data_IF_330856229291
#
_entry.id   IF_330856229291
#
_cell.length_a   1.000
_cell.length_b   1.000
_cell.length_c   1.000
_cell.angle_alpha   90.00
_cell.angle_beta   90.00
_cell.angle_gamma   90.00
#
_symmetry.space_group_name_H-M   'P 1'
#
loop_
_entity.id
_entity.type
_entity.pdbx_description
1 polymer ?
#
# COMPACT_ATOMS: atom_id res chain seq x y z
N UNK A 1 21.23 14.72 41.10
CA UNK A 1 20.42 13.80 40.36
C UNK A 1 20.54 13.70 38.55
N UNK A 2 21.85 14.52 38.19
CA UNK A 2 22.23 14.25 36.87
C UNK A 2 23.44 13.41 36.64
N UNK A 3 23.94 12.83 37.54
CA UNK A 3 25.81 12.23 37.63
C UNK A 3 25.04 10.53 37.15
N UNK A 4 23.81 10.18 38.39
CA UNK A 4 23.74 8.93 38.61
C UNK A 4 23.25 8.04 37.05
N UNK A 5 22.86 8.93 36.00
CA UNK A 5 22.54 7.99 34.66
C UNK A 5 23.53 8.45 33.71
N UNK A 6 24.39 8.91 33.64
CA UNK A 6 25.64 9.12 33.16
C UNK A 6 26.55 7.72 33.10
N UNK A 7 26.53 6.98 34.71
CA UNK A 7 27.27 5.90 34.87
C UNK A 7 26.37 4.77 34.55
N UNK A 8 25.65 4.68 34.22
CA UNK A 8 24.90 3.36 33.63
C UNK A 8 24.71 3.25 32.57
N UNK A 9 25.30 4.05 31.44
CA UNK A 9 24.68 4.05 30.13
C UNK A 9 26.29 3.67 29.54
N UNK A 10 27.17 3.79 30.24
CA UNK A 10 28.62 3.61 29.91
C UNK A 10 28.90 2.46 30.68
N UNK A 11 28.29 1.47 31.39
CA UNK A 11 28.43 0.51 31.88
C UNK A 11 27.81 -1.22 30.78
N UNK A 12 26.38 -0.27 30.20
CA UNK A 12 25.81 -1.17 29.36
C UNK A 12 26.42 -1.23 28.10
N UNK A 13 27.28 -0.33 27.54
CA UNK A 13 28.30 -0.39 26.37
C UNK A 13 29.38 -1.07 26.24
N UNK A 14 29.81 -0.86 27.57
CA UNK A 14 31.18 -2.43 28.02
C UNK A 14 30.74 -3.58 27.55
N UNK A 15 29.80 -4.12 28.01
CA UNK A 15 28.92 -5.53 27.76
C UNK A 15 28.82 -6.10 26.50
N UNK A 16 28.30 -4.69 25.45
CA UNK A 16 27.90 -4.82 24.54
C UNK A 16 29.20 -5.10 23.46
N UNK A 17 30.02 -4.48 23.65
CA UNK A 17 31.60 -4.79 23.03
C UNK A 17 32.45 -6.27 23.47
N UNK A 18 31.71 -6.75 24.18
CA UNK A 18 32.71 -8.09 24.65
C UNK A 18 31.74 -9.74 23.80
N UNK A 19 30.53 -9.40 23.34
CA UNK A 19 30.25 -10.07 22.95
C UNK A 19 30.33 -10.61 20.78
N UNK A 20 31.27 -9.11 20.48
CA UNK A 20 31.64 -9.43 19.04
C UNK A 20 32.96 -10.05 18.88
N UNK A 21 33.68 -9.92 20.02
CA UNK A 21 34.39 -10.95 19.61
C UNK A 21 34.60 -12.22 19.99
N UNK A 22 33.83 -13.40 20.32
CA UNK A 22 34.13 -14.34 20.25
C UNK A 22 33.56 -15.59 19.35
N UNK A 23 33.38 -14.67 18.67
CA UNK A 23 32.99 -15.30 16.64
C UNK A 23 33.68 -15.17 15.48
N UNK A 24 35.04 -15.13 15.85
CA UNK A 24 35.99 -15.23 14.47
C UNK A 24 37.08 -16.27 15.18
N UNK A 25 37.33 -17.48 14.69
CA UNK A 25 37.78 -18.74 14.54
C UNK A 25 37.55 -19.71 13.83
N UNK A 26 38.27 -19.83 12.42
CA UNK A 26 38.35 -21.08 11.90
C UNK A 26 36.67 -22.41 11.82
N UNK A 27 36.63 -22.07 10.09
CA UNK A 27 37.22 -23.22 9.77
C UNK A 27 37.24 -23.12 7.78
N UNK A 28 38.02 -23.35 7.45
CA UNK A 28 38.48 -23.79 5.75
C UNK A 28 38.44 -24.76 5.65
N UNK A 29 37.81 -25.80 4.91
CA UNK A 29 37.46 -27.16 4.53
C UNK A 29 36.57 -27.60 3.67
N UNK A 30 37.16 -27.26 2.37
CA UNK A 30 36.31 -27.47 0.87
C UNK A 30 35.67 -29.01 0.81
N UNK A 31 34.46 -29.13 0.44
CA UNK A 31 33.80 -30.58 0.61
C UNK A 31 34.38 -31.12 -1.52
N UNK A 32 35.24 -32.27 -1.46
CA UNK A 32 35.31 -32.75 -2.57
C UNK A 32 33.75 -33.69 -2.87
N UNK A 33 34.01 -33.65 -4.44
CA UNK A 33 32.80 -34.12 -5.07
C UNK A 33 32.59 -36.07 -4.69
N UNK A 34 31.56 -36.32 -4.91
CA UNK A 34 31.07 -37.67 -4.83
C UNK A 34 30.94 -38.42 -6.42
N UNK A 35 32.10 -39.38 -6.79
CA UNK A 35 32.19 -40.51 -8.05
C UNK A 35 30.45 -41.25 -8.28
N UNK A 36 30.48 -40.85 -9.27
CA UNK A 36 29.37 -41.88 -10.21
C UNK A 36 29.32 -43.14 -10.08
N UNK A 37 28.10 -43.88 -9.17
CA UNK A 37 28.10 -45.52 -9.46
C UNK A 37 27.12 -45.58 -10.56
N UNK A 38 27.39 -46.40 -11.37
CA UNK A 38 26.52 -47.38 -12.34
C UNK A 38 25.85 -48.04 -11.85
N UNK A 39 24.76 -48.74 -12.12
CA UNK A 39 23.51 -49.45 -11.83
C UNK A 39 24.05 -50.13 -12.95
N UNK A 40 23.84 -51.81 -12.88
CA UNK A 40 23.81 -52.77 -13.76
C UNK A 40 22.23 -53.21 -14.73
N UNK A 41 22.34 -53.37 -15.62
CA UNK A 41 21.63 -54.07 -16.62
C UNK A 41 21.48 -55.29 -16.24
N UNK A 42 19.54 -55.77 -16.04
CA UNK A 42 19.48 -57.58 -16.14
C UNK A 42 18.55 -57.60 -17.31
N UNK A 43 19.05 -58.03 -18.20
CA UNK A 43 17.65 -59.06 -19.15
C UNK A 43 17.02 -59.91 -18.89
N UNK A 44 15.84 -59.89 -18.99
CA UNK A 44 14.68 -60.35 -18.60
C UNK A 44 13.26 -61.15 -19.00
N UNK A 45 13.56 -61.63 -20.43
CA UNK A 45 12.62 -62.53 -21.25
C UNK A 45 11.08 -62.21 -20.55
N UNK A 46 10.22 -62.00 -21.50
CA UNK A 46 8.81 -61.95 -22.40
C UNK A 46 8.16 -63.93 -21.18
N UNK A 47 6.80 -63.32 -20.72
CA UNK A 47 5.53 -64.52 -20.93
C UNK A 47 4.69 -63.75 -20.63
N UNK A 48 3.79 -63.76 -21.31
CA UNK A 48 2.40 -62.96 -21.21
C UNK A 48 1.39 -64.19 -20.35
N UNK A 49 0.79 -63.79 -19.44
CA UNK A 49 -0.55 -64.84 -19.05
C UNK A 49 -1.60 -63.73 -19.44
N UNK A 50 -2.55 -64.62 -19.99
CA UNK A 50 -3.91 -64.47 -20.05
C UNK A 50 -5.24 -63.73 -19.13
N UNK A 51 -5.89 -63.02 -19.86
CA UNK A 51 -6.80 -62.20 -19.08
C UNK A 51 -7.96 -63.64 -18.20
N UNK A 52 -8.46 -63.27 -17.19
CA UNK A 52 -9.18 -63.58 -16.71
C UNK A 52 -10.94 -62.68 -16.74
N UNK A 53 -12.21 -63.01 -16.98
CA UNK A 53 -13.27 -62.25 -17.15
C UNK A 53 -13.79 -61.85 -16.45
N UNK A 54 -14.41 -60.39 -17.29
CA UNK A 54 -14.99 -59.09 -16.81
C UNK A 54 -16.22 -59.55 -15.89
N UNK A 55 -16.38 -59.04 -14.47
CA UNK A 55 -17.17 -59.25 -13.82
C UNK A 55 -17.81 -57.78 -14.21
N UNK A 56 -20.07 -58.46 -14.16
CA UNK A 56 -21.10 -57.68 -14.69
C UNK A 56 -21.05 -56.28 -14.00
N UNK A 57 -21.62 -55.27 -14.40
CA UNK A 57 -21.97 -54.33 -13.42
C UNK A 57 -23.05 -54.36 -12.53
N UNK A 58 -23.00 -54.61 -11.32
CA UNK A 58 -24.15 -54.01 -10.24
C UNK A 58 -24.15 -52.94 -10.25
N UNK A 59 -25.14 -52.21 -10.85
CA UNK A 59 -25.74 -51.21 -10.66
C UNK A 59 -25.85 -51.05 -9.21
N UNK A 60 -25.34 -50.04 -8.55
CA UNK A 60 -25.99 -49.21 -7.71
C UNK A 60 -25.33 -47.74 -7.79
N UNK A 61 -25.95 -46.88 -8.07
CA UNK A 61 -25.81 -45.38 -7.86
C UNK A 61 -25.89 -44.99 -6.63
N UNK A 62 -24.53 -45.20 -5.93
CA UNK A 62 -24.36 -44.19 -4.74
C UNK A 62 -24.36 -42.59 -5.65
N UNK A 63 -25.37 -42.10 -5.36
CA UNK A 63 -25.05 -40.63 -5.09
C UNK A 63 -24.26 -40.40 -4.29
N UNK A 64 -23.23 -39.24 -4.01
CA UNK A 64 -22.76 -38.58 -2.97
C UNK A 64 -24.02 -38.60 -2.38
N UNK A 65 -23.57 -38.27 -0.91
CA UNK A 65 -24.66 -37.70 0.09
C UNK A 65 -24.02 -36.65 0.36
N UNK A 66 -24.47 -35.24 0.07
CA UNK A 66 -23.96 -34.07 0.62
C UNK A 66 -24.29 -33.83 1.86
N UNK A 67 -23.25 -34.32 2.96
CA UNK A 67 -23.44 -34.17 4.15
C UNK A 67 -23.44 -32.65 4.48
N UNK A 68 -24.94 -32.25 4.78
CA UNK A 68 -25.53 -31.10 5.25
C UNK A 68 -24.34 -31.04 7.00
N UNK A 69 -23.76 -29.88 6.59
CA UNK A 69 -22.94 -29.24 7.92
C UNK A 69 -23.64 -29.20 9.00
N UNK A 70 -23.57 -29.90 10.13
CA UNK A 70 -24.17 -30.30 11.52
C UNK A 70 -24.01 -28.76 11.96
N UNK A 71 -25.57 -28.17 12.02
CA UNK A 71 -25.52 -27.16 12.88
C UNK A 71 -24.68 -27.49 14.38
N UNK A 72 -23.98 -26.32 14.72
CA UNK A 72 -23.43 -26.13 15.86
C UNK A 72 -23.61 -24.94 16.71
N UNK A 73 -23.61 -25.09 18.28
CA UNK A 73 -24.29 -23.57 18.65
C UNK A 73 -22.50 -23.79 19.79
N UNK A 74 -22.20 -22.26 19.71
CA UNK A 74 -20.72 -22.18 20.85
C UNK A 74 -21.70 -20.55 21.59
N UNK A 75 -21.40 -21.01 22.65
CA UNK A 75 -21.39 -19.78 23.64
C UNK A 75 -20.26 -19.26 24.34
N UNK A 76 -20.06 -17.84 24.39
CA UNK A 76 -19.05 -17.26 24.61
C UNK A 76 -19.55 -15.94 25.40
N UNK A 77 -18.75 -16.18 26.82
CA UNK A 77 -18.99 -14.97 27.80
C UNK A 77 -17.83 -14.04 27.87
N UNK A 78 -18.90 -12.73 27.53
CA UNK A 78 -18.33 -11.62 28.06
C UNK A 78 -17.31 -11.13 28.80
N UNK A 79 -15.91 -11.11 29.80
CA UNK A 79 -15.39 -10.74 30.11
C UNK A 79 -15.97 -9.68 31.14
N UNK A 80 -15.67 -9.39 32.14
CA UNK A 80 -16.25 -8.70 33.51
C UNK A 80 -16.19 -6.90 33.01
N UNK A 81 -14.61 -6.85 32.43
CA UNK A 81 -13.76 -5.28 32.25
C UNK A 81 -14.73 -5.03 30.43
N UNK A 82 -15.57 -5.68 29.94
CA UNK A 82 -15.92 -5.47 28.82
C UNK A 82 -17.58 -5.06 29.19
N UNK A 83 -18.08 -4.28 29.12
CA UNK A 83 -19.14 -3.84 29.23
C UNK A 83 -20.08 -4.41 28.00
N UNK A 84 -21.42 -4.80 27.82
CA UNK A 84 -22.28 -5.29 26.39
C UNK A 84 -22.39 -4.21 25.61
N UNK A 85 -22.64 -2.68 25.56
CA UNK A 85 -22.97 -2.02 24.66
C UNK A 85 -21.72 -1.25 24.16
N UNK A 86 -20.45 -2.04 25.07
CA UNK A 86 -18.76 -1.93 24.11
C UNK A 86 -18.84 -2.73 22.92
N UNK A 87 -19.23 -3.80 22.99
CA UNK A 87 -19.08 -4.91 21.91
C UNK A 87 -20.36 -4.39 21.02
N UNK A 88 -21.27 -4.37 21.32
CA UNK A 88 -22.50 -4.88 20.68
C UNK A 88 -22.63 -3.55 19.82
N UNK A 89 -21.99 -2.42 20.03
CA UNK A 89 -22.37 -1.00 19.63
C UNK A 89 -23.51 0.04 19.92
N UNK A 90 -23.43 1.16 19.70
CA UNK A 90 -24.81 2.19 19.64
C UNK A 90 -25.87 1.44 18.82
N UNK A 91 -27.28 1.53 19.52
CA UNK A 91 -28.17 0.62 19.10
C UNK A 91 -28.14 -0.99 17.91
N UNK A 92 -27.43 -2.11 18.39
CA UNK A 92 -26.78 -3.17 18.11
C UNK A 92 -26.21 -2.63 17.13
N UNK A 93 -25.59 -1.90 16.14
CA UNK A 93 -24.87 -1.32 15.23
C UNK A 93 -24.14 -2.65 14.63
N UNK A 94 -23.50 -3.10 15.84
CA UNK A 94 -22.26 -4.01 15.49
C UNK A 94 -22.37 -5.50 15.54
N UNK A 95 -23.55 -5.82 16.19
CA UNK A 95 -24.15 -7.28 15.95
C UNK A 95 -24.98 -7.25 14.73
N UNK A 96 -25.56 -5.61 14.44
CA UNK A 96 -26.33 -6.40 12.54
C UNK A 96 -24.91 -6.07 11.67
N UNK A 97 -24.10 -5.76 11.86
CA UNK A 97 -23.04 -5.76 11.00
C UNK A 97 -22.36 -7.10 10.62
N UNK A 98 -21.84 -7.84 12.00
CA UNK A 98 -21.57 -8.97 11.84
C UNK A 98 -23.01 -10.14 11.31
N UNK A 99 -23.89 -9.68 11.87
CA UNK A 99 -25.25 -10.65 11.12
C UNK A 99 -25.37 -10.48 9.54
N UNK A 100 -25.49 -9.47 8.87
CA UNK A 100 -25.09 -8.90 7.67
C UNK A 100 -24.04 -9.74 6.85
N UNK A 101 -22.85 -9.91 7.42
CA UNK A 101 -21.82 -10.64 7.13
C UNK A 101 -21.94 -11.97 6.85
N UNK A 102 -22.78 -12.51 8.11
CA UNK A 102 -23.08 -13.96 8.42
C UNK A 102 -24.56 -14.51 8.62
N UNK A 103 -25.03 -14.36 7.02
CA UNK A 103 -26.47 -14.59 6.74
C UNK A 103 -26.74 -15.92 7.23
N UNK A 104 -25.83 -17.07 7.22
CA UNK A 104 -26.34 -18.31 7.64
C UNK A 104 -25.64 -18.61 9.18
N UNK A 105 -25.88 -17.58 10.19
CA UNK A 105 -25.83 -17.54 11.75
C UNK A 105 -26.58 -17.19 12.54
N UNK A 106 -26.55 -17.48 13.38
CA UNK A 106 -27.87 -17.29 14.29
C UNK A 106 -27.16 -16.53 15.73
N UNK A 107 -26.97 -15.14 16.11
CA UNK A 107 -26.53 -14.52 17.08
C UNK A 107 -27.22 -14.28 17.78
N UNK A 108 -27.86 -14.65 19.36
CA UNK A 108 -28.54 -14.45 20.33
C UNK A 108 -27.43 -13.61 21.99
N UNK A 109 -27.88 -12.71 22.57
CA UNK A 109 -27.14 -11.77 23.40
C UNK A 109 -27.89 -12.05 24.39
N UNK A 110 -27.04 -12.70 25.67
CA UNK A 110 -28.14 -12.44 27.06
C UNK A 110 -27.73 -11.95 27.98
N UNK A 111 -27.56 -10.83 28.40
CA UNK A 111 -26.87 -10.29 29.38
C UNK A 111 -24.86 -10.43 28.53
N UNK A 112 -24.35 -10.92 29.52
CA UNK A 112 -23.01 -11.28 28.98
C UNK A 112 -22.39 -12.89 28.12
N UNK A 113 -23.39 -13.72 27.91
CA UNK A 113 -23.76 -14.78 27.28
C UNK A 113 -23.91 -14.11 26.02
N UNK A 114 -22.93 -14.54 24.87
CA UNK A 114 -23.52 -14.36 23.41
C UNK A 114 -23.43 -15.94 22.87
N UNK A 115 -24.62 -16.17 22.58
CA UNK A 115 -24.67 -17.94 21.86
C UNK A 115 -24.73 -17.68 20.43
N UNK A 116 -23.76 -18.40 19.31
CA UNK A 116 -23.73 -18.49 18.11
C UNK A 116 -24.06 -19.87 17.91
N UNK A 117 -25.13 -19.97 16.94
CA UNK A 117 -25.57 -20.93 16.11
C UNK A 117 -25.91 -20.91 14.29
N UNK A 118 -25.19 -22.06 13.87
CA UNK A 118 -25.38 -22.16 12.36
C UNK A 118 -24.07 -23.16 11.81
N UNK A 119 -24.05 -23.51 10.66
CA UNK A 119 -22.98 -24.28 9.89
C UNK A 119 -21.84 -24.40 11.34
N UNK A 120 -20.76 -25.42 11.25
CA UNK A 120 -19.95 -25.02 12.13
C UNK A 120 -18.53 -24.45 11.93
N UNK A 121 -18.17 -24.81 10.32
CA UNK A 121 -16.97 -23.47 10.32
C UNK A 121 -17.68 -21.76 10.01
N UNK A 122 -18.56 -21.51 9.89
CA UNK A 122 -19.19 -20.15 10.10
C UNK A 122 -18.78 -19.50 11.44
N UNK A 123 -19.74 -20.56 12.67
CA UNK A 123 -19.72 -20.28 13.99
C UNK A 123 -18.35 -20.30 14.33
N UNK A 124 -17.60 -21.43 13.70
CA UNK A 124 -16.07 -21.26 14.32
C UNK A 124 -15.43 -19.73 13.98
N UNK A 125 -15.73 -19.40 12.80
CA UNK A 125 -15.00 -17.79 12.35
C UNK A 125 -16.35 -16.68 12.84
N UNK A 126 -17.03 -17.24 13.37
CA UNK A 126 -17.97 -15.54 14.19
C UNK A 126 -17.47 -15.46 15.57
N UNK A 127 -16.86 -16.69 16.22
CA UNK A 127 -17.00 -16.84 17.53
C UNK A 127 -14.87 -16.30 17.46
N UNK A 128 -14.56 -16.88 16.79
CA UNK A 128 -12.99 -15.98 16.56
C UNK A 128 -13.03 -14.33 16.10
N UNK A 129 -13.98 -13.86 15.27
CA UNK A 129 -14.42 -12.79 15.35
C UNK A 129 -15.00 -12.02 16.44
N UNK A 130 -15.66 -12.19 17.32
CA UNK A 130 -15.87 -12.05 18.54
C UNK A 130 -15.17 -11.70 19.56
N UNK A 131 -14.11 -12.78 19.82
CA UNK A 131 -12.79 -13.08 20.42
C UNK A 131 -11.94 -11.04 20.25
N UNK A 132 -11.96 -10.95 19.07
CA UNK A 132 -10.88 -10.62 18.34
C UNK A 132 -11.73 -9.06 18.74
N UNK A 133 -12.73 -8.90 18.47
CA UNK A 133 -13.27 -7.49 18.41
C UNK A 133 -13.57 -7.04 20.46
N UNK A 134 -14.02 -8.48 20.96
CA UNK A 134 -13.74 -7.96 22.67
C UNK A 134 -12.00 -7.63 22.79
N UNK A 135 -10.82 -8.45 22.29
CA UNK A 135 -10.41 -7.31 22.70
C UNK A 135 -9.42 -6.13 22.00
N UNK A 136 -9.85 -5.96 20.94
CA UNK A 136 -10.36 -4.37 20.75
C UNK A 136 -10.89 -3.56 21.60
N UNK A 137 -12.47 -4.27 22.00
CA UNK A 137 -12.57 -3.90 22.80
C UNK A 137 -12.30 -3.06 24.21
N UNK A 138 -11.76 -3.79 25.28
CA UNK A 138 -10.44 -3.63 26.40
C UNK A 138 -9.23 -2.62 25.75
N UNK A 139 -9.38 -2.51 24.96
CA UNK A 139 -8.47 -1.69 24.20
C UNK A 139 -8.75 0.33 24.74
N UNK A 140 -10.53 0.38 24.61
CA UNK A 140 -11.23 1.40 24.57
C UNK A 140 -11.59 1.53 23.27
N UNK A 141 -11.01 0.88 22.26
CA UNK A 141 -11.53 1.47 20.87
C UNK A 141 -12.73 1.23 20.50
N UNK A 142 -13.57 2.05 20.18
CA UNK A 142 -14.90 2.17 19.75
C UNK A 142 -14.93 0.97 18.52
N UNK A 143 -15.92 0.61 18.72
CA UNK A 143 -16.53 -0.62 17.66
C UNK A 143 -17.52 0.37 17.16
N UNK A 144 -17.08 0.02 15.29
CA UNK A 144 -18.67 0.72 14.28
C UNK A 144 -18.53 -0.66 13.45
N UNK A 145 -19.74 -0.47 12.84
CA UNK A 145 -20.20 -1.34 11.42
C UNK A 145 -19.00 -1.27 10.92
N UNK A 146 -18.35 -0.39 10.00
CA UNK A 146 -17.29 -0.85 9.31
C UNK A 146 -15.86 -1.05 10.20
N UNK A 147 -15.38 -1.44 11.36
CA UNK A 147 -14.46 -1.61 12.18
C UNK A 147 -14.77 -3.56 11.97
N UNK A 148 -16.26 -3.90 12.08
CA UNK A 148 -16.77 -5.07 11.76
C UNK A 148 -16.78 -5.35 10.55
N UNK A 149 -16.64 -5.29 9.37
CA UNK A 149 -16.82 -5.50 8.16
C UNK A 149 -14.86 -5.43 7.70
N UNK A 150 -14.24 -4.56 8.64
CA UNK A 150 -13.18 -4.77 8.21
C UNK A 150 -12.28 -5.54 9.22
N UNK A 151 -12.68 -6.09 10.01
CA UNK A 151 -12.69 -6.98 10.89
C UNK A 151 -12.41 -8.31 10.25
N UNK A 152 -13.43 -8.51 9.75
CA UNK A 152 -13.97 -9.91 8.78
C UNK A 152 -12.57 -10.12 7.54
N UNK A 153 -12.30 -8.99 6.84
CA UNK A 153 -11.73 -9.00 5.53
C UNK A 153 -10.31 -9.64 6.39
N UNK A 154 -10.25 -8.43 7.57
CA UNK A 154 -8.65 -9.37 8.21
C UNK A 154 -8.83 -10.88 8.85
N UNK A 155 -9.56 -11.77 9.14
CA UNK A 155 -9.74 -12.69 9.23
C UNK A 155 -9.90 -13.50 7.93
N UNK A 156 -10.40 -12.99 6.99
CA UNK A 156 -10.08 -13.93 5.74
C UNK A 156 -9.01 -14.15 5.15
N UNK A 157 -7.86 -13.09 5.62
CA UNK A 157 -6.18 -13.25 5.58
C UNK A 157 -5.71 -13.71 6.80
N UNK A 158 -6.24 -14.51 7.00
CA UNK A 158 -5.42 -14.83 8.52
C UNK A 158 -4.68 -14.06 9.66
N UNK A 159 -5.19 -12.87 9.38
CA UNK A 159 -4.40 -11.85 10.21
C UNK A 159 -5.64 -11.48 11.27
N UNK A 160 -4.72 -11.31 12.74
CA UNK A 160 -5.77 -10.69 13.74
C UNK A 160 -6.20 -9.53 13.69
N UNK A 161 -7.60 -8.88 13.79
CA UNK A 161 -7.72 -7.54 13.54
C UNK A 161 -7.42 -7.01 14.49
N UNK A 162 -7.05 -7.34 15.80
CA UNK A 162 -6.57 -6.41 16.69
C UNK A 162 -5.32 -6.02 16.53
N UNK A 163 -4.52 -6.93 15.81
CA UNK A 163 -2.70 -6.39 15.77
C UNK A 163 -3.46 -5.07 14.56
N UNK A 164 -3.99 -4.59 13.49
CA UNK A 164 -4.29 -3.74 13.01
C UNK A 164 -4.67 -2.46 13.42
N UNK A 165 -5.91 -3.09 14.40
CA UNK A 165 -7.08 -2.20 14.93
C UNK A 165 -6.87 -1.00 15.82
N UNK A 166 -5.89 -1.92 16.76
CA UNK A 166 -5.27 -1.40 17.86
C UNK A 166 -3.74 -0.33 17.96
N UNK A 167 -3.30 -0.75 16.68
CA UNK A 167 -2.02 0.69 16.69
C UNK A 167 -2.40 1.72 16.75
N UNK A 168 -2.74 2.79 17.22
CA UNK A 168 -2.39 4.07 17.69
C UNK A 168 -1.51 5.22 17.09
N UNK A 169 -1.44 5.68 15.80
CA UNK A 169 -0.51 6.68 15.22
C UNK A 169 -0.21 7.70 16.24
N UNK A 170 -1.45 8.43 16.11
CA UNK A 170 -2.02 9.71 16.30
C UNK A 170 -3.34 9.93 16.91
N UNK A 171 -3.24 10.46 18.56
CA UNK A 171 -4.71 10.99 18.95
C UNK A 171 -5.14 12.75 18.64
N UNK A 172 -5.72 13.13 18.42
CA UNK A 172 -5.89 14.51 17.91
C UNK A 172 -7.55 14.61 18.04
N UNK A 173 -8.03 15.69 18.70
CA UNK A 173 -9.14 15.93 18.76
C UNK A 173 -10.61 14.77 19.33
N UNK A 174 -10.12 14.57 20.09
CA UNK A 174 -10.45 13.00 20.51
C UNK A 174 -10.88 11.78 19.63
N UNK A 175 -10.40 11.65 18.28
CA UNK A 175 -10.12 11.09 17.48
C UNK A 175 -8.58 10.46 17.40
N UNK A 176 -8.80 8.89 17.47
CA UNK A 176 -7.83 8.28 17.05
C UNK A 176 -7.06 7.78 15.36
N UNK A 177 -6.56 7.97 14.91
CA UNK A 177 -5.56 8.04 14.01
C UNK A 177 -5.20 6.62 13.42
N UNK A 178 -5.33 5.35 13.05
CA UNK A 178 -4.97 3.97 12.94
C UNK A 178 -4.90 3.56 11.59
N UNK A 179 -4.00 2.72 11.70
CA UNK A 179 -4.24 1.57 10.26
C UNK A 179 -5.54 1.15 10.21
N UNK A 180 -6.38 0.82 9.07
CA UNK A 180 -7.72 0.01 9.05
C UNK A 180 -7.39 -0.84 7.79
N UNK A 181 -6.39 -1.52 7.28
CA UNK A 181 -6.11 -2.85 6.71
C UNK A 181 -4.52 -3.05 6.98
N UNK A 182 -4.76 -4.36 6.56
CA UNK A 182 -3.02 -4.84 6.60
C UNK A 182 -2.08 -3.96 6.10
N UNK A 183 -2.27 -3.98 4.80
CA UNK A 183 -1.46 -3.28 3.60
C UNK A 183 -0.74 -1.63 4.20
N UNK A 184 -2.60 -1.23 5.13
CA UNK A 184 -2.14 0.25 5.77
C UNK A 184 -0.81 0.23 6.99
N UNK A 185 -1.27 -1.31 8.08
CA UNK A 185 -0.41 -1.91 8.66
C UNK A 185 1.04 -1.57 8.27
N UNK A 186 1.20 -2.15 7.45
CA UNK A 186 2.50 -2.59 6.99
C UNK A 186 3.49 -0.79 6.32
N UNK A 187 2.74 -0.22 5.94
CA UNK A 187 2.99 1.02 5.13
C UNK A 187 3.74 1.90 6.67
N UNK A 188 2.47 1.89 7.71
CA UNK A 188 3.01 2.75 8.85
C UNK A 188 4.42 1.87 9.62
N UNK A 189 4.37 0.87 9.48
CA UNK A 189 5.66 0.30 10.31
C UNK A 189 6.99 -0.05 9.68
N UNK A 190 6.30 0.39 7.99
CA UNK A 190 7.92 0.28 7.43
C UNK A 190 8.59 1.87 7.55
N UNK A 191 7.06 3.15 7.41
CA UNK A 191 7.79 4.55 7.94
C UNK A 191 8.38 4.47 9.07
N UNK A 192 8.12 3.65 10.22
CA UNK A 192 9.41 3.69 11.24
C UNK A 192 10.81 3.24 11.77
N UNK A 193 10.35 1.86 10.50
CA UNK A 193 11.57 0.84 10.64
C UNK A 193 12.44 1.75 9.13
N UNK A 194 12.12 2.33 8.32
CA UNK A 194 12.89 2.91 7.15
C UNK A 194 13.25 4.49 7.22
N UNK A 195 14.35 4.39 6.60
CA UNK A 195 15.14 5.81 6.36
C UNK A 195 13.96 6.74 5.13
N UNK A 196 13.91 5.92 4.06
CA UNK A 196 12.98 6.30 2.80
C UNK A 196 11.97 5.16 2.73
N UNK A 197 11.08 5.93 2.72
CA UNK A 197 9.73 5.04 2.30
C UNK A 197 8.48 5.32 1.24
N UNK A 198 8.40 4.13 0.49
CA UNK A 198 7.63 4.72 -0.72
C UNK A 198 6.51 3.92 -0.34
N UNK A 199 5.34 4.80 -0.53
CA UNK A 199 3.77 4.52 -0.54
C UNK A 199 2.96 4.55 -1.70
N UNK A 200 2.90 3.48 -2.79
CA UNK A 200 2.54 3.19 -3.54
C UNK A 200 1.11 2.64 -4.11
N UNK A 201 0.40 3.06 -4.75
CA UNK A 201 -1.09 2.37 -4.95
C UNK A 201 -2.14 3.85 -4.99
N UNK A 202 -3.72 3.30 -5.29
CA UNK A 202 -4.63 3.80 -5.79
C UNK A 202 -5.24 5.44 -4.75
N UNK A 203 -5.78 5.99 -5.20
CA UNK A 203 -6.16 7.15 -4.66
C UNK A 203 -7.25 6.81 -3.44
N UNK A 204 -6.80 7.40 -2.23
CA UNK A 204 -8.15 6.57 -1.27
C UNK A 204 -7.62 5.42 -0.45
N UNK A 205 -6.51 5.29 -0.21
CA UNK A 205 -5.40 4.18 0.38
C UNK A 205 -5.02 4.52 1.48
N UNK A 206 -5.00 6.09 2.04
CA UNK A 206 -4.33 6.79 3.04
C UNK A 206 -2.98 6.94 3.05
N UNK A 207 -2.39 7.11 2.17
CA UNK A 207 -1.11 7.13 1.63
C UNK A 207 -0.28 8.21 2.65
N UNK A 208 -1.20 9.13 1.58
CA UNK A 208 -0.24 10.95 2.21
C UNK A 208 -1.11 11.28 3.78
N UNK A 209 -2.34 10.85 4.45
CA UNK A 209 -3.14 10.59 5.46
C UNK A 209 -1.88 10.06 6.22
N UNK A 210 -1.44 8.67 6.27
CA UNK A 210 -1.20 8.00 7.39
C UNK A 210 0.43 8.77 7.04
N UNK A 211 1.02 8.80 6.07
CA UNK A 211 2.45 9.55 6.27
C UNK A 211 2.52 11.22 7.24
N UNK A 212 1.23 11.67 6.71
CA UNK A 212 1.54 13.26 7.40
C UNK A 212 0.99 12.66 9.36
N UNK A 213 -0.02 11.52 9.31
CA UNK A 213 0.11 11.40 11.17
C UNK A 213 0.74 10.76 11.53
N UNK A 214 1.93 10.30 10.71
CA UNK A 214 3.68 9.64 11.92
C UNK A 214 4.56 11.10 11.69
N UNK A 215 4.06 11.82 10.52
CA UNK A 215 5.27 12.87 10.93
C UNK A 215 4.74 13.79 12.01
N UNK A 216 3.33 14.16 12.37
CA UNK A 216 2.98 14.98 13.25
C UNK A 216 3.32 14.37 14.73
N UNK A 217 3.30 12.68 14.59
CA UNK A 217 3.69 11.96 16.05
C UNK A 217 4.89 12.04 16.33
N UNK A 218 5.90 12.32 14.61
CA UNK A 218 7.15 12.44 15.21
C UNK A 218 7.69 13.85 15.81
N UNK A 219 7.30 14.78 15.32
CA UNK A 219 7.74 15.79 15.83
C UNK A 219 6.70 16.12 17.07
N UNK A 220 5.55 15.75 17.69
CA UNK A 220 5.32 15.37 18.79
C UNK A 220 6.04 14.57 20.35
N UNK A 221 6.71 13.95 19.23
CA UNK A 221 8.04 12.87 20.02
C UNK A 221 8.69 13.53 20.27
N UNK A 222 9.39 14.90 19.57
CA UNK A 222 10.57 15.49 19.57
C UNK A 222 11.57 14.61 18.52
N UNK A 223 11.44 13.60 17.64
CA UNK A 223 12.28 12.79 17.11
C UNK A 223 12.73 13.63 15.78
N UNK A 224 11.99 14.69 15.41
CA UNK A 224 12.62 15.52 14.24
C UNK A 224 12.08 17.13 14.88
N UNK A 225 12.69 17.95 14.53
CA UNK A 225 12.51 19.09 14.68
C UNK A 225 11.37 19.96 13.72
N UNK A 226 11.04 19.28 12.26
CA UNK A 226 10.35 19.91 11.48
C UNK A 226 9.87 18.96 10.72
N UNK A 227 8.51 19.70 10.32
CA UNK A 227 7.89 18.65 9.20
C UNK A 227 8.09 19.33 7.51
N UNK A 228 8.51 18.81 6.81
CA UNK A 228 8.57 19.70 5.42
C UNK A 228 7.59 18.68 4.29
N UNK A 229 6.29 19.27 4.02
CA UNK A 229 5.53 18.48 3.02
C UNK A 229 5.54 19.53 1.53
N UNK A 230 5.48 18.27 0.52
CA UNK A 230 6.00 19.18 -0.65
C UNK A 230 5.22 18.40 -1.93
N UNK A 231 4.73 19.41 -2.77
CA UNK A 231 4.10 18.37 -4.15
C UNK A 231 4.74 19.02 -5.24
N UNK A 232 5.24 18.22 -6.40
CA UNK A 232 5.39 18.36 -7.73
C UNK A 232 3.93 19.55 -8.37
N UNK A 233 4.54 20.58 -8.94
CA UNK A 233 3.44 21.39 -9.14
C UNK A 233 3.62 21.60 -10.54
N UNK A 234 2.05 20.29 -10.68
CA UNK A 234 1.91 19.90 -12.66
C UNK A 234 0.66 20.57 -13.38
N UNK A 235 1.16 21.05 -14.42
CA UNK A 235 -0.01 21.95 -14.96
C UNK A 235 -0.92 20.56 -15.63
N UNK A 236 -1.71 20.43 -14.89
CA UNK A 236 -2.48 19.19 -14.92
C UNK A 236 -3.73 19.95 -16.20
N UNK A 237 -3.20 20.92 -17.83
CA UNK A 237 -4.13 20.51 -18.21
C UNK A 237 -4.82 21.97 -18.54
N UNK A 238 -4.30 23.00 -17.16
CA UNK A 238 -4.56 24.25 -17.08
C UNK A 238 -3.18 24.88 -17.28
N UNK A 239 -2.76 25.63 -17.89
CA UNK A 239 -1.76 26.55 -18.08
C UNK A 239 -1.31 27.89 -16.97
N UNK A 240 -0.90 27.00 -15.43
CA UNK A 240 -0.62 28.26 -14.54
C UNK A 240 -0.17 29.37 -15.17
N UNK A 241 0.20 29.78 -15.98
CA UNK A 241 0.32 31.10 -16.75
C UNK A 241 -1.13 31.99 -16.74
N UNK A 242 -2.32 31.16 -16.58
CA UNK A 242 -3.36 32.22 -17.13
C UNK A 242 -3.92 32.41 -15.85
N UNK A 243 -3.30 31.63 -14.87
CA UNK A 243 -4.28 32.33 -13.74
C UNK A 243 -3.27 33.87 -12.87
N UNK A 244 -4.53 34.75 -12.61
CA UNK A 244 -3.92 35.88 -12.25
C UNK A 244 -3.31 35.46 -10.38
N UNK A 245 -1.98 36.29 -10.06
CA UNK A 245 -1.68 36.62 -8.95
C UNK A 245 -0.35 36.25 -9.10
N UNK A 246 0.29 36.02 -7.56
CA UNK A 246 1.92 35.62 -7.49
C UNK A 246 2.24 34.15 -8.00
N UNK A 247 3.35 33.35 -7.99
CA UNK A 247 3.19 31.95 -8.28
C UNK A 247 3.24 31.61 -7.22
N UNK A 248 2.86 31.43 -5.57
CA UNK A 248 2.63 31.07 -4.25
C UNK A 248 1.14 31.35 -4.90
N UNK A 249 -0.10 31.92 -5.08
CA UNK A 249 -1.24 32.17 -5.07
C UNK A 249 -1.97 30.73 -6.62
N UNK A 250 -0.89 31.17 -7.09
CA UNK A 250 -1.48 30.06 -7.95
C UNK A 250 -0.79 28.41 -7.62
N UNK A 251 0.11 28.27 -7.32
CA UNK A 251 0.27 26.46 -6.38
C UNK A 251 -0.84 26.41 -5.24
N UNK A 252 -1.00 27.14 -4.55
CA UNK A 252 -1.90 27.01 -3.09
C UNK A 252 -3.16 26.19 -3.60
N UNK A 253 -3.69 26.41 -4.52
CA UNK A 253 -4.97 25.07 -4.50
C UNK A 253 -4.33 23.46 -4.51
N UNK A 254 -3.13 23.82 -4.99
CA UNK A 254 -2.38 22.28 -5.17
C UNK A 254 -1.91 21.74 -3.98
N UNK A 255 -2.19 22.74 -3.15
CA UNK A 255 -1.30 22.50 -1.54
C UNK A 255 -2.52 22.07 -0.73
N UNK A 256 -3.65 22.40 -0.91
CA UNK A 256 -4.87 22.47 0.06
C UNK A 256 -5.07 21.40 0.45
N UNK A 257 -5.10 19.96 -0.12
CA UNK A 257 -5.42 18.79 0.79
C UNK A 257 -4.73 18.75 2.00
N UNK A 258 -3.46 18.83 1.31
CA UNK A 258 -2.40 18.94 2.98
C UNK A 258 -2.41 20.01 3.61
N UNK A 259 -3.00 21.01 3.62
CA UNK A 259 -3.55 21.65 5.24
C UNK A 259 -4.50 20.68 5.33
N UNK A 260 -5.91 20.38 4.82
CA UNK A 260 -6.87 20.13 5.11
C UNK A 260 -6.51 18.98 6.04
N UNK A 261 -5.22 18.51 5.47
CA UNK A 261 -4.89 17.36 6.45
C UNK A 261 -4.58 17.61 7.75
N UNK A 262 -3.31 18.23 7.73
CA UNK A 262 -3.22 19.03 9.20
C UNK A 262 -3.96 19.58 10.05
N UNK A 263 -5.08 20.25 9.53
CA UNK A 263 -6.57 21.10 10.25
C UNK A 263 -6.77 19.68 11.00
N UNK A 264 -6.95 18.25 10.34
CA UNK A 264 -7.86 16.88 11.01
C UNK A 264 -6.58 16.69 11.70
N UNK A 265 -5.33 16.91 11.71
CA UNK A 265 -4.45 16.60 13.09
C UNK A 265 -3.90 17.16 14.01
N UNK A 266 -4.14 18.78 14.16
CA UNK A 266 -3.50 19.58 14.85
C UNK A 266 -4.25 20.45 15.41
N UNK A 267 -4.51 21.36 16.26
CA UNK A 267 -4.85 21.91 17.33
C UNK A 267 -5.03 23.57 15.98
N UNK A 268 -6.21 24.07 15.95
CA UNK A 268 -6.37 25.25 15.04
C UNK A 268 -5.72 26.35 14.83
N UNK A 269 -5.23 26.30 15.84
CA UNK A 269 -4.85 27.56 16.94
C UNK A 269 -3.07 27.10 16.45
N UNK A 270 -3.00 26.10 16.77
CA UNK A 270 -1.43 25.38 16.70
C UNK A 270 -0.95 25.20 15.54
N UNK A 271 -1.56 25.09 13.79
CA UNK A 271 -0.98 25.18 12.86
C UNK A 271 -0.08 26.20 12.29
N UNK A 272 -1.14 27.85 12.52
CA UNK A 272 -0.71 29.28 11.96
C UNK A 272 1.07 28.87 12.40
N UNK A 273 0.93 28.62 13.79
CA UNK A 273 1.62 29.14 14.98
C UNK A 273 2.88 28.17 14.59
N UNK A 274 2.77 26.91 13.79
CA UNK A 274 4.26 26.10 13.78
C UNK A 274 4.29 26.42 12.52
N UNK A 275 3.61 26.86 11.64
CA UNK A 275 3.78 27.72 10.39
C UNK A 275 4.83 28.72 9.88
N UNK A 276 4.38 29.96 11.19
CA UNK A 276 5.16 30.97 11.18
C UNK A 276 6.27 31.07 11.72
N UNK A 277 6.44 29.72 12.24
CA UNK A 277 7.52 28.96 13.41
C UNK A 277 8.80 28.37 12.13
N UNK A 278 8.23 28.06 11.35
CA UNK A 278 9.35 26.93 10.03
C UNK A 278 9.11 25.92 10.30
N UNK A 279 8.28 25.52 11.44
CA UNK A 279 8.48 23.76 11.96
C UNK A 279 7.41 23.25 11.22
N UNK A 280 6.63 23.88 10.55
CA UNK A 280 5.58 23.14 9.35
C UNK A 280 6.19 23.86 8.02
N UNK A 281 6.49 23.63 7.01
CA UNK A 281 6.62 23.90 5.70
C UNK A 281 5.91 23.25 4.85
N UNK A 282 5.11 23.72 4.13
CA UNK A 282 4.47 23.17 3.11
C UNK A 282 4.76 24.05 1.72
N UNK A 283 5.43 23.48 0.87
CA UNK A 283 6.37 24.14 -0.52
C UNK A 283 6.26 23.05 -1.43
N UNK A 284 6.43 23.83 -2.63
CA UNK A 284 6.57 23.22 -4.09
C UNK A 284 7.93 22.18 -3.98
N UNK A 285 7.77 21.56 -4.68
CA UNK A 285 9.37 20.48 -5.41
C UNK A 285 10.70 21.18 -5.51
N UNK A 286 10.31 22.01 -6.45
CA UNK A 286 11.02 23.22 -6.61
C UNK A 286 11.93 24.01 -5.93
N UNK A 287 11.29 24.15 -4.45
CA UNK A 287 11.87 24.85 -3.46
C UNK A 287 12.74 24.17 -2.83
N UNK A 288 13.05 22.80 -2.91
CA UNK A 288 13.90 21.45 -2.16
C UNK A 288 15.37 22.09 -3.15
N UNK A 289 15.63 22.39 -4.23
CA UNK A 289 16.34 22.17 -4.78
C UNK A 289 17.52 23.32 -3.91
N UNK A 290 19.05 22.11 -4.09
CA UNK A 290 19.93 23.08 -3.01
C UNK A 290 19.56 23.20 -1.39
N UNK A 291 19.15 22.53 -1.18
CA UNK A 291 18.59 22.45 0.27
C UNK A 291 19.56 20.96 0.94
N UNK A 292 19.82 20.78 2.26
CA UNK A 292 19.83 19.39 2.96
C UNK A 292 18.61 19.63 4.01
N UNK A 293 18.27 18.88 3.81
CA UNK A 293 16.73 18.37 4.94
C UNK A 293 17.32 18.15 6.30
N UNK A 294 17.70 18.52 7.31
CA UNK A 294 18.38 17.92 8.96
C UNK A 294 17.39 17.56 9.91
N UNK A 295 17.12 16.32 10.12
CA UNK A 295 16.18 16.69 11.51
C UNK A 295 14.85 16.90 11.19
N UNK A 296 14.43 16.15 9.41
CA UNK A 296 13.18 16.95 9.03
C UNK A 296 12.31 15.24 9.00
N UNK A 297 11.14 15.46 9.26
CA UNK A 297 10.13 14.48 8.56
C UNK A 297 9.86 14.92 6.97
N UNK A 298 10.12 14.22 5.65
CA UNK A 298 9.72 15.10 4.54
C UNK A 298 8.56 14.15 3.75
N UNK A 299 7.93 14.61 3.67
CA UNK A 299 6.51 14.17 2.27
C UNK A 299 6.93 14.77 1.06
N UNK A 300 6.91 13.92 0.05
CA UNK A 300 6.91 14.48 -1.28
C UNK A 300 5.52 13.35 -1.71
N UNK A 301 4.20 14.06 -1.94
CA UNK A 301 3.05 13.84 -2.49
C UNK A 301 3.14 14.31 -3.55
N UNK A 302 1.90 13.25 -4.57
CA UNK A 302 1.91 13.59 -6.15
C UNK A 302 2.99 12.88 -6.47
N UNK A 303 4.56 12.05 -6.21
CA UNK A 303 5.44 11.50 -7.05
C UNK A 303 5.04 11.01 -8.03
N UNK A 304 4.30 10.27 -8.56
CA UNK A 304 4.51 10.07 -10.44
C UNK A 304 4.12 10.63 -10.95
N UNK A 305 3.93 12.34 -10.84
CA UNK A 305 4.80 13.56 -11.49
C UNK A 305 5.26 14.32 -10.91
N UNK A 306 6.26 13.22 -10.98
CA UNK A 306 7.77 14.03 -11.14
C UNK A 306 8.54 13.35 -12.52
N UNK A 307 9.33 14.16 -12.46
CA UNK A 307 10.83 13.51 -13.74
C UNK A 307 11.99 12.80 -12.84
N UNK A 308 12.51 11.60 -13.60
CA UNK A 308 13.62 10.91 -12.83
C UNK A 308 14.68 11.69 -12.14
N UNK A 309 15.25 12.93 -13.15
CA UNK A 309 15.62 14.24 -12.28
C UNK A 309 15.01 14.65 -11.01
N UNK A 310 13.66 15.49 -11.16
CA UNK A 310 13.45 15.62 -10.06
C UNK A 310 13.12 14.91 -8.73
N UNK A 311 12.75 13.39 -9.43
CA UNK A 311 12.93 12.42 -7.71
C UNK A 311 14.53 12.30 -7.67
N UNK A 312 14.93 11.98 -8.29
CA UNK A 312 16.83 12.32 -8.07
C UNK A 312 17.03 13.07 -7.32
N UNK A 313 16.76 14.75 -7.85
CA UNK A 313 16.65 16.06 -6.44
C UNK A 313 16.40 15.86 -5.33
N UNK A 314 15.22 15.33 -5.36
CA UNK A 314 14.79 15.50 -3.66
C UNK A 314 15.12 14.35 -3.10
N UNK A 315 15.27 13.27 -3.08
CA UNK A 315 16.02 12.19 -2.74
C UNK A 315 17.49 12.71 -2.07
N UNK A 316 18.13 13.58 -3.16
CA UNK A 316 19.65 13.41 -2.57
C UNK A 316 19.47 15.00 -1.44
N UNK A 317 18.18 15.62 -1.02
CA UNK A 317 18.32 16.25 -0.31
C UNK A 317 17.92 15.27 1.39
N UNK A 318 18.18 14.19 1.51
CA UNK A 318 18.01 13.70 2.46
C UNK A 318 19.36 14.54 3.55
N UNK A 319 19.24 14.96 4.94
CA UNK A 319 19.88 15.09 5.69
C UNK A 319 20.09 14.12 6.93
N UNK A 320 20.88 14.35 8.04
CA UNK A 320 20.67 13.71 8.91
C UNK A 320 19.89 14.13 9.94
N UNK A 321 19.27 12.88 10.72
CA UNK A 321 18.50 12.82 11.44
C UNK A 321 16.99 12.72 11.10
N UNK A 322 16.71 12.61 9.62
CA UNK A 322 15.29 12.57 8.97
C UNK A 322 15.23 11.82 8.19
N UNK A 323 13.79 11.89 8.25
CA UNK A 323 13.04 10.50 7.20
C UNK A 323 11.91 11.37 6.09
N UNK A 324 12.59 10.34 4.85
CA UNK A 324 11.18 11.06 3.68
C UNK A 324 10.27 9.68 3.74
N UNK A 325 9.09 10.19 3.42
CA UNK A 325 8.51 9.41 2.73
C UNK A 325 7.81 10.15 1.60
N UNK A 326 7.45 9.14 0.54
CA UNK A 326 7.19 9.28 -1.43
C UNK A 326 6.05 8.57 -1.15
N UNK A 327 4.92 9.46 -1.36
CA UNK A 327 3.43 9.16 -1.88
C UNK A 327 3.13 9.07 -3.21
N UNK A 328 2.12 8.20 -3.83
CA UNK A 328 2.16 8.33 -5.31
C UNK A 328 0.98 7.16 -5.89
N UNK A 329 0.31 7.66 -7.26
CA UNK A 329 -0.29 6.34 -7.49
C UNK A 329 0.00 6.29 -9.27
N UNK A 330 1.04 5.12 -9.28
CA UNK A 330 1.69 4.59 -10.53
C UNK A 330 0.42 4.80 -12.19
N UNK A 331 -0.44 4.68 -11.57
CA UNK A 331 -2.18 4.89 -12.83
C UNK A 331 -1.98 6.08 -12.83
N UNK A 332 -1.97 7.41 -12.22
CA UNK A 332 -2.49 8.80 -12.53
C UNK A 332 -1.09 9.17 -12.80
N UNK A 333 -0.51 9.13 -13.94
CA UNK A 333 0.72 9.86 -14.40
C UNK A 333 0.31 11.11 -15.48
N UNK A 334 0.14 12.24 -15.00
CA UNK A 334 -0.06 13.40 -15.56
C UNK A 334 0.74 14.00 -16.46
N UNK A 335 2.60 13.54 -16.65
CA UNK A 335 3.30 14.37 -17.07
C UNK A 335 3.03 14.56 -18.48
N UNK A 336 3.79 15.42 -19.10
CA UNK A 336 3.34 15.88 -20.67
C UNK A 336 4.61 15.08 -21.09
N UNK A 337 4.03 14.78 -22.77
CA UNK A 337 4.73 14.23 -23.68
C UNK A 337 5.23 12.87 -23.19
N UNK A 338 3.93 12.36 -22.67
CA UNK A 338 4.53 10.54 -22.31
C UNK A 338 5.62 10.26 -21.87
N UNK A 339 6.31 11.24 -20.85
CA UNK A 339 7.29 11.21 -20.28
C UNK A 339 7.21 10.15 -19.00
N UNK A 340 8.38 9.70 -18.90
CA UNK A 340 8.74 8.48 -18.04
C UNK A 340 8.49 9.19 -16.41
N UNK A 341 7.38 8.46 -15.39
CA UNK A 341 7.44 8.98 -13.77
C UNK A 341 8.90 8.70 -13.27
N UNK A 342 9.15 9.41 -12.85
CA UNK A 342 10.43 9.68 -11.81
C UNK A 342 10.30 8.10 -10.66
N UNK A 343 8.54 7.87 -10.23
CA UNK A 343 8.74 7.36 -8.79
C UNK A 343 8.30 5.65 -9.93
N UNK A 344 8.43 5.86 -10.93
CA UNK A 344 8.54 4.39 -11.70
C UNK A 344 10.09 4.03 -12.00
N UNK A 345 10.69 5.03 -12.38
CA UNK A 345 12.00 4.69 -12.34
C UNK A 345 13.13 4.32 -11.54
N UNK A 346 12.34 5.14 -9.95
CA UNK A 346 13.47 4.91 -8.98
C UNK A 346 12.74 3.98 -7.83
N UNK A 347 11.58 2.90 -8.83
CA UNK A 347 11.04 1.66 -8.09
C UNK A 347 12.15 0.94 -8.33
N UNK A 348 13.00 0.73 -9.29
CA UNK A 348 13.57 -0.19 -10.50
C UNK A 348 15.14 -0.28 -9.95
N UNK A 349 15.91 1.55 -9.62
CA UNK A 349 17.06 1.77 -9.11
C UNK A 349 17.23 1.13 -7.66
N UNK A 350 16.13 1.33 -7.21
CA UNK A 350 16.53 1.44 -5.69
C UNK A 350 16.12 0.16 -4.67
N UNK A 351 15.56 -0.85 -5.42
CA UNK A 351 14.91 -2.15 -5.28
C UNK A 351 15.99 -2.56 -4.42
N UNK A 352 15.77 -2.90 -3.16
CA UNK A 352 16.96 -3.64 -2.50
C UNK A 352 18.19 -2.66 -1.72
N UNK A 353 17.98 -1.25 -1.83
CA UNK A 353 18.74 -0.30 -1.01
C UNK A 353 18.42 -0.56 0.20
N UNK A 354 19.36 -0.99 1.34
CA UNK A 354 19.12 -0.74 2.71
C UNK A 354 18.73 0.63 3.31
N UNK A 355 17.89 0.30 4.07
CA UNK A 355 17.20 1.62 4.79
C UNK A 355 16.04 2.84 3.22
N UNK A 356 15.42 1.66 2.81
CA UNK A 356 14.69 2.44 1.30
C UNK A 356 13.33 0.91 1.51
N UNK A 357 12.15 1.50 1.41
CA UNK A 357 10.90 0.32 1.85
C UNK A 357 10.25 0.84 0.81
N UNK A 358 9.32 0.00 -0.20
CA UNK A 358 8.45 -0.07 -1.35
C UNK A 358 7.30 -0.86 -0.51
N UNK A 359 6.17 0.15 -0.52
CA UNK A 359 4.77 -0.36 0.32
C UNK A 359 3.67 -0.37 -0.97
N UNK A 360 3.30 -1.28 -1.25
CA UNK A 360 2.21 -1.26 -2.08
C UNK A 360 0.92 -1.59 -2.02
N UNK A 361 -0.33 -0.45 -1.36
CA UNK A 361 -1.16 -0.37 -0.99
C UNK A 361 -2.37 -0.90 -2.17
N UNK A 362 -3.35 -1.99 -2.38
CA UNK A 362 -3.87 -2.35 -3.12
C UNK A 362 -5.69 -1.73 -3.14
N UNK A 363 -6.10 -1.96 -3.76
CA UNK A 363 -7.81 -2.28 -3.59
C UNK A 363 -8.83 -2.28 -2.42
N UNK A 364 -8.14 -3.48 -1.56
CA UNK A 364 -8.35 -3.66 -0.44
C UNK A 364 -8.39 -3.15 0.72
N UNK A 365 -6.86 -1.82 0.06
CA UNK A 365 -6.65 -0.78 1.23
C UNK A 365 -7.33 0.51 1.02
N UNK A 366 -8.54 0.23 0.22
CA UNK A 366 -9.21 1.64 -0.08
C UNK A 366 -10.32 1.63 0.82
N UNK A 367 -10.13 3.11 1.75
CA UNK A 367 -11.07 3.58 2.48
C UNK A 367 -11.76 5.02 2.51
N UNK A 368 -13.27 4.62 2.10
CA UNK A 368 -13.91 5.86 1.68
C UNK A 368 -15.38 5.39 1.16
N UNK A 369 -16.12 5.87 1.49
CA UNK A 369 -17.77 6.07 1.61
C UNK A 369 -18.11 4.71 0.87
N UNK A 370 -18.62 4.04 0.85
CA UNK A 370 -19.06 2.78 0.21
C UNK A 370 -19.91 2.97 -1.08
N UNK A 371 -20.72 4.26 -1.29
CA UNK A 371 -20.95 4.93 -1.89
C UNK A 371 -20.23 5.38 -3.17
N UNK A 372 -18.74 6.01 -2.87
CA UNK A 372 -17.86 5.94 -3.83
C UNK A 372 -17.30 5.01 -4.25
N UNK A 373 -16.95 4.05 -3.83
CA UNK A 373 -17.09 2.42 -3.78
C UNK A 373 -17.60 2.19 -5.27
N UNK A 374 -18.98 2.15 -4.98
CA UNK A 374 -20.01 1.85 -6.16
C UNK A 374 -20.21 2.63 -7.12
N UNK A 375 -19.98 4.37 -7.30
CA UNK A 375 -19.56 4.86 -8.59
C UNK A 375 -18.40 4.83 -9.01
N UNK A 376 -17.38 4.59 -8.22
CA UNK A 376 -16.27 4.03 -9.05
C UNK A 376 -16.34 3.00 -9.96
N UNK A 377 -16.70 2.22 -9.47
CA UNK A 377 -17.33 0.45 -10.14
C UNK A 377 -18.31 0.69 -11.23
N UNK A 378 -18.95 1.92 -10.97
CA UNK A 378 -19.91 2.04 -12.19
C UNK A 378 -19.15 2.83 -13.36
N UNK A 379 -18.47 3.63 -13.11
CA UNK A 379 -17.53 4.23 -13.64
C UNK A 379 -16.78 3.30 -14.32
N UNK A 380 -16.27 2.27 -14.46
CA UNK A 380 -15.34 1.43 -14.60
C UNK A 380 -15.76 0.40 -15.92
N UNK A 381 -17.39 0.14 -15.38
CA UNK A 381 -18.28 -0.76 -16.13
C UNK A 381 -18.24 0.08 -17.45
N UNK A 382 -19.05 1.51 -17.32
CA UNK A 382 -19.23 2.21 -18.39
C UNK A 382 -17.96 2.16 -19.41
N UNK A 383 -16.69 2.59 -19.00
CA UNK A 383 -15.68 2.79 -19.82
C UNK A 383 -15.20 1.50 -20.31
N UNK A 384 -15.34 0.12 -19.83
CA UNK A 384 -15.18 -1.04 -20.20
C UNK A 384 -16.30 -1.55 -21.24
N UNK A 385 -17.48 -1.14 -21.34
CA UNK A 385 -18.46 -1.33 -22.34
C UNK A 385 -18.70 -0.55 -23.51
N UNK A 386 -17.58 0.83 -23.35
CA UNK A 386 -17.36 1.90 -24.60
C UNK A 386 -16.17 1.49 -24.84
N UNK A 387 -15.18 1.04 -24.35
CA UNK A 387 -13.89 0.43 -24.96
C UNK A 387 -14.08 -1.01 -25.83
N UNK A 388 -15.23 -1.65 -25.41
CA UNK A 388 -15.75 -3.07 -25.78
C UNK A 388 -16.30 -2.67 -27.58
N UNK A 389 -17.09 -1.52 -27.34
CA UNK A 389 -17.90 -1.25 -28.46
C UNK A 389 -17.39 -0.67 -29.41
N UNK A 390 -15.85 0.12 -28.90
CA UNK A 390 -14.88 1.09 -30.28
C UNK A 390 -14.28 -0.15 -30.68
N UNK A 391 -13.81 -1.22 -29.74
CA UNK A 391 -13.22 -2.54 -30.03
C UNK A 391 -14.05 -3.37 -31.55
N UNK A 392 -15.22 -3.28 -31.37
CA UNK A 392 -16.00 -3.81 -32.31
C UNK A 392 -16.49 -3.17 -33.44
N UNK A 393 -15.98 -1.86 -32.91
CA UNK A 393 -16.81 -0.60 -34.14
C UNK A 393 -15.32 -0.75 -35.09
N UNK A 394 -13.65 -1.07 -34.92
CA UNK A 394 -13.07 -1.06 -35.75
C UNK A 394 -13.38 -2.34 -37.04
N UNK A 395 -13.04 -1.68 -38.34
CA UNK A 395 -13.35 -2.50 -39.53
C UNK A 395 -12.17 -3.29 -39.32
N UNK A 396 -12.45 -4.72 -39.44
CA UNK A 396 -11.31 -5.77 -39.74
C UNK A 396 -10.72 -4.54 -41.27
N UNK A 397 -9.35 -4.84 -40.47
CA UNK A 397 -8.46 -4.24 -41.47
C UNK A 397 -8.51 -5.18 -42.61
N UNK A 398 -8.25 -5.03 -44.03
CA UNK A 398 -7.98 -6.50 -45.20
C UNK A 398 -7.02 -7.32 -45.10
N UNK A 399 -7.24 -8.39 -45.12
CA UNK A 399 -6.33 -9.60 -44.91
C UNK A 399 -5.00 -9.09 -45.75
N UNK A 400 -3.95 -8.63 -44.56
CA UNK A 400 -2.66 -8.75 -45.13
C UNK A 400 -1.91 -9.15 -46.70
N UNK A 401 -1.85 -9.33 -47.69
CA UNK A 401 -1.52 -10.07 -49.08
C UNK A 401 -0.17 -9.78 -48.45
N UNK A 402 0.08 -11.50 -47.88
CA UNK A 402 1.61 -12.28 -48.09
C UNK A 402 1.72 -12.10 -49.34
N UNK A 403 2.65 -11.65 -49.47
CA UNK A 403 3.18 -12.51 -50.75
C UNK A 403 4.38 -11.95 -51.56
N UNK A 404 5.32 -11.86 -52.01
CA UNK A 404 6.17 -12.13 -53.39
C UNK A 404 6.79 -10.76 -53.68
N UNK A 405 8.20 -10.94 -53.25
CA UNK A 405 9.47 -10.67 -54.17
C UNK A 405 9.19 -9.61 -55.18
N UNK A 406 10.30 -8.68 -55.19
CA UNK A 406 10.80 -8.07 -56.15
C UNK A 406 12.17 -7.83 -55.64
N UNK A 407 13.36 -8.07 -56.33
CA UNK A 407 14.34 -7.93 -56.61
C UNK A 407 14.67 -7.16 -57.31
N UNK A 408 15.65 -6.36 -57.49
CA UNK A 408 16.11 -5.67 -58.47
C UNK A 408 15.92 -4.30 -58.58
N UNK A 409 15.85 -2.63 -58.66
CA UNK A 409 16.77 -2.14 -59.51
C UNK A 409 17.92 -1.05 -58.54
N UNK A 410 19.47 -1.20 -58.45
CA UNK A 410 19.84 0.39 -58.45
C UNK A 410 19.77 0.84 -59.85
N UNK A 411 19.34 1.99 -59.03
CA UNK A 411 19.47 2.92 -60.48
C UNK A 411 20.11 4.19 -59.66
N UNK A 412 21.71 4.85 -59.73
CA UNK A 412 22.38 5.95 -59.54
C UNK A 412 21.38 7.17 -60.34
N UNK A 413 20.98 8.31 -59.25
CA UNK A 413 21.09 9.89 -60.26
C UNK A 413 21.10 10.61 -59.11
N UNK A 414 22.44 11.24 -59.38
CA UNK A 414 23.22 12.35 -59.11
C UNK A 414 22.64 13.32 -59.25
N UNK A 415 21.98 14.51 -58.56
CA UNK A 415 21.79 15.54 -59.18
C UNK A 415 22.38 16.75 -58.03
N UNK A 416 23.14 17.89 -58.59
CA UNK A 416 23.85 18.65 -57.46
C UNK A 416 22.84 19.77 -56.84
N UNK A 417 23.46 20.02 -55.72
CA UNK A 417 22.98 21.32 -55.01
C UNK A 417 22.85 22.90 -56.04
N UNK A 418 22.03 23.60 -55.38
CA UNK A 418 21.71 24.78 -55.86
C UNK A 418 22.37 25.80 -54.82
N UNK A 419 22.90 26.90 -55.27
CA UNK A 419 23.57 27.49 -53.88
C UNK A 419 22.32 28.63 -53.44
N UNK A 420 22.87 28.86 -51.91
CA UNK A 420 22.08 30.01 -51.12
C UNK A 420 21.96 31.53 -52.34
N UNK A 421 20.97 31.88 -52.16
CA UNK A 421 21.22 34.19 -52.42
C UNK A 421 20.79 34.33 -51.46
N UNK A 422 21.83 35.22 -50.77
CA UNK A 422 21.82 36.34 -49.89
C UNK A 422 20.44 37.45 -49.96
N UNK A 423 20.10 37.60 -48.87
CA UNK A 423 18.91 38.50 -49.50
C UNK A 423 19.50 39.85 -48.13
N UNK A 424 19.93 41.29 -48.40
CA UNK A 424 20.48 41.58 -47.67
C UNK A 424 19.03 42.73 -46.93
N UNK A 425 19.87 43.23 -45.70
CA UNK A 425 18.53 44.14 -44.76
C UNK A 425 18.77 45.61 -45.22
N UNK A 426 17.11 46.14 -45.44
CA UNK A 426 16.88 47.71 -45.46
C UNK A 426 15.90 47.55 -46.37
N UNK A 427 14.54 48.19 -45.68
CA UNK A 427 13.89 49.10 -46.05
C UNK A 427 12.62 49.06 -45.27
N UNK A 428 12.64 50.28 -44.48
CA UNK A 428 11.43 50.97 -43.32
C UNK A 428 10.79 49.68 -42.18
#
# INVERSE_FOLDING_TARGET
MLIFVVVNVCAAYREMKQYDRCTMTDASATPSEPTSAQAPAVSGTSAAPSMPPTPRPLGASAQPTSVEPADVTRTLTLPEDVAPVALLGARDEVLRAIEKGFTDVDIHVRGTAVTVSGPAARVDTVVVLLSELIDVARTGTPLTADAVERAVGLLETSTRPTEVLTDDILTSHGRTIRPKSLGQKAYTDAIEESTITFGIGPAGTGKTYLAMAKAVDALARKRVSRIILTRPAVEAGENLGFLPGSLTDKIDPYLRPLYDALHDMLEPEALPRLMAAGTIEVAPLAYMRGRTLNDAFVILDEAQNTSPEQMKMFLTRLGFGSRMVVTGDISQVDLPGGRESGLIVVRRILAGVDGISFCELGSADVVRHRLVGRIIEAYARHDAEVAAQDAAARPAGPPGRSGRNSQYRRGSSNRPARPYSERNPHDH
#
